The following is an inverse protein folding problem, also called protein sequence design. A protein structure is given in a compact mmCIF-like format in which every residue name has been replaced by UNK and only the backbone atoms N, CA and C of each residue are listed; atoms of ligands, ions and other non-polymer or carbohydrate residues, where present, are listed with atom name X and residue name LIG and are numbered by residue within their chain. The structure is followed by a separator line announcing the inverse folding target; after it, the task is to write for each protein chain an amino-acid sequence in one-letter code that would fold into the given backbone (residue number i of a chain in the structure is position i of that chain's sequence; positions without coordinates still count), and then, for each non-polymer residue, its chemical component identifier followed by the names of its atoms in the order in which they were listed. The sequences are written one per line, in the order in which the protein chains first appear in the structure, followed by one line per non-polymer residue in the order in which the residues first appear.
data_IF_456404781843
#
_entry.id   IF_456404781843
#
_cell.length_a   1.000
_cell.length_b   1.000
_cell.length_c   1.000
_cell.angle_alpha   90.00
_cell.angle_beta   90.00
_cell.angle_gamma   90.00
#
_symmetry.space_group_name_H-M   'P 1'
#
loop_
_entity.id
_entity.type
_entity.pdbx_description
1 polymer ?
#
# COMPACT_ATOMS: atom_id res chain seq x y z
N UNK A 1 53.87 -37.77 -38.29
CA UNK A 1 53.67 -36.89 -37.07
C UNK A 1 52.87 -35.68 -37.31
N UNK A 2 51.52 -35.91 -36.54
CA UNK A 2 50.30 -35.06 -36.56
C UNK A 2 50.82 -33.97 -35.53
N UNK A 3 49.95 -32.84 -36.21
CA UNK A 3 50.31 -31.36 -35.50
C UNK A 3 48.67 -31.02 -35.31
N UNK A 4 47.93 -31.31 -34.79
CA UNK A 4 46.27 -30.21 -35.03
C UNK A 4 46.63 -28.77 -34.40
N UNK A 5 45.90 -28.24 -34.87
CA UNK A 5 45.93 -26.79 -34.19
C UNK A 5 44.87 -26.09 -34.02
N UNK A 6 43.99 -26.48 -32.76
CA UNK A 6 43.00 -25.90 -32.07
C UNK A 6 43.25 -24.80 -32.20
N UNK A 7 41.86 -24.28 -32.69
CA UNK A 7 41.97 -22.60 -32.63
C UNK A 7 40.45 -22.30 -31.47
N UNK A 8 40.52 -21.76 -30.34
CA UNK A 8 39.30 -21.69 -29.58
C UNK A 8 38.46 -20.83 -30.12
N UNK A 9 36.99 -21.57 -29.85
CA UNK A 9 35.90 -20.85 -29.91
C UNK A 9 35.68 -19.51 -28.92
N UNK A 10 35.72 -18.42 -28.92
CA UNK A 10 35.36 -17.67 -28.31
C UNK A 10 33.82 -17.62 -28.13
N UNK A 11 33.11 -17.61 -26.62
CA UNK A 11 32.07 -18.01 -26.86
C UNK A 11 31.62 -15.98 -26.45
N UNK A 12 30.85 -15.97 -27.37
CA UNK A 12 30.28 -14.36 -27.58
C UNK A 12 29.31 -14.33 -25.65
N UNK A 13 29.56 -13.59 -24.87
CA UNK A 13 28.92 -13.79 -23.88
C UNK A 13 27.84 -12.54 -24.12
N UNK A 14 26.70 -12.76 -24.81
CA UNK A 14 25.33 -11.88 -24.86
C UNK A 14 25.22 -11.66 -23.14
N UNK A 15 25.74 -10.32 -22.92
CA UNK A 15 24.93 -9.70 -21.35
C UNK A 15 23.74 -9.55 -21.55
N UNK A 16 22.51 -10.03 -21.12
CA UNK A 16 21.15 -10.19 -21.20
C UNK A 16 20.82 -9.21 -20.25
N UNK A 17 20.90 -7.74 -20.75
CA UNK A 17 20.58 -6.66 -19.68
C UNK A 17 19.54 -6.72 -19.44
N UNK A 18 18.58 -7.85 -18.31
CA UNK A 18 17.03 -7.69 -18.17
C UNK A 18 16.88 -6.03 -18.11
N UNK A 19 16.34 -5.73 -18.70
CA UNK A 19 15.91 -3.97 -18.31
C UNK A 19 14.38 -4.18 -17.91
N UNK A 20 14.08 -4.30 -16.64
CA UNK A 20 13.21 -4.52 -16.18
C UNK A 20 12.68 -3.18 -16.19
N UNK A 21 10.73 -3.40 -17.10
CA UNK A 21 9.84 -2.45 -17.14
C UNK A 21 9.59 -2.27 -16.03
N UNK A 22 10.09 -1.20 -14.91
CA UNK A 22 9.08 -0.50 -14.13
C UNK A 22 9.42 0.75 -14.21
N UNK A 23 8.23 1.46 -14.90
CA UNK A 23 7.97 3.15 -15.05
C UNK A 23 8.33 3.80 -13.87
N UNK A 24 9.07 4.98 -14.38
CA UNK A 24 9.92 5.61 -13.28
C UNK A 24 8.19 6.28 -12.29
N UNK A 25 8.27 5.39 -11.17
CA UNK A 25 6.98 6.09 -9.93
C UNK A 25 7.44 5.58 -8.48
N UNK A 26 6.97 5.83 -7.77
CA UNK A 26 7.08 5.95 -6.57
C UNK A 26 6.62 3.48 -6.29
N UNK A 27 7.66 3.17 -5.50
CA UNK A 27 7.37 1.74 -5.07
C UNK A 27 5.64 1.54 -4.56
N UNK A 28 5.58 0.66 -4.81
CA UNK A 28 3.87 0.43 -4.28
C UNK A 28 3.74 -1.14 -3.77
N UNK A 29 3.17 -0.70 -2.29
CA UNK A 29 2.99 -2.02 -1.79
C UNK A 29 1.34 -2.76 -1.49
N UNK A 30 1.22 -4.06 -1.72
CA UNK A 30 -0.16 -4.33 -1.24
C UNK A 30 -0.83 -4.97 -0.18
N UNK A 31 -2.03 -4.96 0.23
CA UNK A 31 -2.06 -5.38 1.07
C UNK A 31 -1.69 -6.61 2.06
N UNK A 32 -0.83 -7.71 1.61
CA UNK A 32 -0.64 -8.60 2.37
C UNK A 32 0.93 -8.08 2.43
N UNK A 33 1.64 -7.29 2.12
CA UNK A 33 3.00 -7.06 1.91
C UNK A 33 3.26 -6.28 3.25
N UNK A 34 3.67 -6.80 4.58
CA UNK A 34 3.56 -6.06 5.75
C UNK A 34 4.55 -5.74 6.57
N UNK A 35 5.44 -6.12 5.64
CA UNK A 35 7.35 -5.66 6.06
C UNK A 35 7.67 -4.89 4.87
N UNK A 36 7.96 -3.63 4.96
CA UNK A 36 8.59 -2.61 4.03
C UNK A 36 9.70 -2.02 4.38
N UNK A 37 10.83 -2.06 3.58
CA UNK A 37 12.04 -1.50 3.91
C UNK A 37 12.15 -0.28 2.53
N UNK A 38 12.25 0.59 2.88
CA UNK A 38 12.70 1.69 1.70
C UNK A 38 14.03 2.51 2.28
N UNK A 39 14.84 3.92 1.15
CA UNK A 39 15.98 4.46 1.92
C UNK A 39 15.33 5.60 1.79
N UNK A 40 16.17 5.88 2.81
CA UNK A 40 15.67 7.25 3.23
C UNK A 40 15.12 8.83 2.26
N UNK A 41 14.61 9.69 1.88
CA UNK A 41 14.48 10.15 0.77
C UNK A 41 13.90 9.54 -0.30
N UNK A 42 13.49 8.25 -0.20
CA UNK A 42 12.14 7.79 -1.23
C UNK A 42 10.75 8.05 -0.78
N UNK A 43 10.11 7.90 -2.17
CA UNK A 43 8.28 7.91 -2.03
C UNK A 43 7.99 6.35 -2.27
N UNK A 44 7.20 6.09 -1.12
CA UNK A 44 6.43 4.80 -1.55
C UNK A 44 4.91 5.22 -1.55
N UNK A 45 4.09 4.12 -1.45
CA UNK A 45 2.91 4.23 -1.92
C UNK A 45 1.90 2.68 -1.35
N UNK A 46 1.17 2.71 -0.45
CA UNK A 46 0.27 1.79 -0.20
C UNK A 46 -0.95 1.63 -0.80
N UNK A 47 -1.08 0.36 -1.56
CA UNK A 47 -2.43 -0.03 -2.43
C UNK A 47 -3.70 -0.55 -1.73
N UNK A 48 -4.47 -0.56 -1.16
CA UNK A 48 -5.84 -1.09 -0.96
C UNK A 48 -6.95 -1.29 -1.28
N UNK A 49 -7.72 -2.41 -2.07
CA UNK A 49 -8.54 -2.57 -2.63
C UNK A 49 -9.89 -2.13 -2.11
N UNK A 50 -10.47 -1.34 -2.87
CA UNK A 50 -11.91 -0.75 -2.07
C UNK A 50 -13.28 -1.14 -3.05
N UNK A 51 -14.70 -1.56 -1.97
CA UNK A 51 -15.28 -1.54 -2.89
C UNK A 51 -16.41 -0.44 -2.18
N UNK A 52 -16.07 0.48 -3.16
CA UNK A 52 -17.06 1.79 -2.91
C UNK A 52 -18.42 1.60 -3.33
N UNK A 53 -19.29 0.35 -3.88
CA UNK A 53 -20.26 0.29 -4.47
C UNK A 53 -20.72 -0.33 -3.07
N UNK A 54 -20.48 -0.68 -2.12
CA UNK A 54 -20.65 -1.40 -0.90
C UNK A 54 -20.56 -0.25 0.16
N UNK A 55 -20.32 1.22 -0.02
CA UNK A 55 -19.97 2.10 0.92
C UNK A 55 -18.75 1.97 1.75
N UNK A 56 -17.65 1.35 1.49
CA UNK A 56 -16.77 0.64 2.32
C UNK A 56 -15.45 2.12 1.93
N UNK A 57 -14.75 2.45 2.64
CA UNK A 57 -13.95 3.22 2.48
C UNK A 57 -12.44 2.77 3.48
N UNK A 58 -11.23 3.43 3.10
CA UNK A 58 -9.94 3.18 3.64
C UNK A 58 -9.86 4.69 4.63
N UNK A 59 -8.97 4.65 5.27
CA UNK A 59 -8.37 6.02 5.55
C UNK A 59 -6.98 5.21 6.83
N UNK A 60 -6.16 6.50 6.86
CA UNK A 60 -5.19 6.61 8.42
C UNK A 60 -5.65 6.50 9.43
N UNK A 61 -5.61 5.72 10.47
CA UNK A 61 -5.68 5.75 12.02
C UNK A 61 -4.74 5.67 12.57
N UNK A 62 -5.21 5.98 13.93
CA UNK A 62 -4.00 6.41 14.99
C UNK A 62 -3.66 4.94 15.47
N UNK A 63 -2.29 5.33 16.62
CA UNK A 63 -1.45 5.96 16.49
C UNK A 63 -0.63 6.21 14.74
N UNK A 64 -0.75 7.72 14.00
CA UNK A 64 0.18 7.65 12.85
C UNK A 64 1.14 7.29 13.51
N UNK A 65 1.71 7.02 12.04
CA UNK A 65 3.13 6.42 12.02
C UNK A 65 4.44 7.93 12.52
N UNK A 66 5.77 7.82 13.36
CA UNK A 66 6.39 8.28 13.63
C UNK A 66 6.56 9.84 12.43
N UNK A 67 6.18 11.02 12.57
CA UNK A 67 6.37 11.57 11.20
C UNK A 67 8.11 11.74 10.87
N UNK A 68 8.92 11.73 12.24
CA UNK A 68 10.53 11.67 11.73
C UNK A 68 11.34 10.87 11.04
N UNK A 69 10.23 9.31 10.48
CA UNK A 69 10.59 8.28 10.39
C UNK A 69 9.98 8.43 8.72
N UNK A 70 8.73 8.33 8.92
CA UNK A 70 7.54 8.13 7.84
C UNK A 70 6.55 9.11 7.90
N UNK A 71 6.09 9.79 7.00
CA UNK A 71 5.56 11.17 6.71
C UNK A 71 4.31 10.81 5.58
N UNK A 72 2.64 10.84 5.95
CA UNK A 72 1.87 10.60 5.04
C UNK A 72 1.88 12.54 4.04
N UNK A 73 1.74 11.85 2.74
CA UNK A 73 2.08 12.97 2.10
C UNK A 73 0.22 13.23 1.02
N UNK A 74 -0.34 12.16 0.31
CA UNK A 74 -1.40 12.22 0.09
C UNK A 74 -2.25 10.77 0.43
N UNK A 75 -3.60 10.80 -0.42
CA UNK A 75 -4.87 9.51 -0.37
C UNK A 75 -5.06 10.18 -1.66
N UNK A 76 -5.32 8.98 -3.10
CA UNK A 76 -5.61 9.20 -4.24
C UNK A 76 -6.96 7.76 -4.24
N UNK A 77 -8.01 8.13 -5.16
CA UNK A 77 -9.21 6.90 -5.00
C UNK A 77 -8.82 6.98 -6.97
N UNK A 78 -8.92 5.11 -7.13
CA UNK A 78 -8.68 5.01 -8.57
C UNK A 78 -10.29 4.35 -8.88
N UNK A 79 -11.10 4.30 -9.52
CA UNK A 79 -12.48 3.45 -9.67
C UNK A 79 -11.83 2.74 -11.05
N UNK A 80 -12.43 1.59 -10.80
CA UNK A 80 -12.15 0.50 -12.62
C UNK A 80 -13.85 0.58 -13.29
N UNK A 81 -13.67 1.18 -13.87
CA UNK A 81 -14.97 1.25 -14.51
C UNK A 81 -15.38 2.18 -15.73
N UNK A 82 -14.45 3.20 -16.60
CA UNK A 82 -14.80 4.14 -17.31
C UNK A 82 -14.78 3.50 -19.05
N UNK A 83 -14.16 2.02 -19.34
CA UNK A 83 -14.38 1.44 -20.44
C UNK A 83 -16.12 0.71 -20.44
N UNK A 84 -16.90 1.89 -20.72
CA UNK A 84 -18.40 1.56 -21.39
C UNK A 84 -19.36 0.86 -21.61
N UNK A 85 -19.10 -0.13 -20.71
CA UNK A 85 -19.22 -1.36 -20.88
C UNK A 85 -19.87 -1.80 -19.43
N UNK A 86 -19.13 -1.84 -18.44
CA UNK A 86 -19.21 -2.27 -17.43
C UNK A 86 -20.68 -1.84 -16.59
N UNK A 87 -21.62 -1.95 -16.52
CA UNK A 87 -22.87 -1.42 -16.17
C UNK A 87 -22.83 -2.55 -14.38
N UNK A 88 -22.57 -1.98 -13.25
CA UNK A 88 -22.99 -2.62 -12.20
C UNK A 88 -21.82 -2.77 -11.14
N UNK A 89 -20.43 -2.60 -10.95
CA UNK A 89 -19.86 -2.93 -9.88
C UNK A 89 -18.68 -2.33 -9.99
N UNK A 90 -18.78 -1.27 -9.44
CA UNK A 90 -17.59 0.06 -8.89
C UNK A 90 -16.58 -0.46 -7.85
N UNK A 91 -15.70 -1.26 -8.36
CA UNK A 91 -14.92 -1.92 -7.37
C UNK A 91 -13.81 -0.70 -7.94
N UNK A 92 -12.95 -0.35 -6.73
CA UNK A 92 -11.46 0.65 -6.76
C UNK A 92 -10.16 0.37 -6.01
N UNK A 93 -9.28 1.09 -6.28
CA UNK A 93 -7.95 1.29 -4.88
C UNK A 93 -7.96 2.30 -4.43
N UNK A 94 -8.08 2.51 -3.08
CA UNK A 94 -7.36 3.23 -2.44
C UNK A 94 -5.47 3.54 -2.77
N UNK A 95 -4.62 4.65 -2.80
CA UNK A 95 -3.73 4.77 -2.67
C UNK A 95 -2.63 5.68 -1.74
N UNK A 96 -2.47 5.49 -0.17
CA UNK A 96 -1.66 6.13 0.54
C UNK A 96 -0.36 6.49 0.17
N UNK A 97 0.00 7.71 -0.08
CA UNK A 97 1.70 8.39 -0.51
C UNK A 97 2.35 8.70 1.14
N UNK A 98 3.70 8.11 1.23
CA UNK A 98 4.34 8.36 2.00
C UNK A 98 5.54 8.67 1.30
N UNK A 99 6.23 9.81 2.28
CA UNK A 99 8.12 10.03 2.10
C UNK A 99 8.48 9.28 3.29
N UNK A 100 9.78 8.51 3.01
CA UNK A 100 10.71 7.70 3.89
C UNK A 100 11.56 9.35 4.42
N UNK A 101 11.36 10.00 5.47
CA UNK A 101 11.94 11.12 6.40
C UNK A 101 13.58 10.75 6.43
N UNK A 102 13.53 9.56 7.55
CA UNK A 102 14.57 9.31 8.39
C UNK A 102 14.55 8.34 8.86
N UNK A 103 16.19 7.51 9.17
CA UNK A 103 16.45 5.96 9.39
C UNK A 103 15.95 5.79 10.94
N UNK A 104 15.22 4.47 10.33
CA UNK A 104 13.99 3.91 12.05
C UNK A 104 13.05 2.64 11.44
N UNK A 105 12.37 2.42 12.33
CA UNK A 105 11.34 1.84 12.51
C UNK A 105 10.03 2.27 12.46
N UNK A 106 8.58 2.02 12.04
CA UNK A 106 7.51 2.83 12.16
C UNK A 106 6.38 2.34 11.91
N UNK A 107 5.64 2.27 12.62
CA UNK A 107 4.12 1.29 11.74
C UNK A 107 3.11 2.25 11.18
N UNK A 108 2.51 1.82 10.09
CA UNK A 108 1.32 2.60 9.45
C UNK A 108 0.07 1.83 9.51
N UNK A 109 -0.50 2.25 9.73
CA UNK A 109 -1.97 1.28 10.16
C UNK A 109 -3.12 2.51 9.40
N UNK A 110 -3.13 1.30 8.55
CA UNK A 110 -4.43 1.70 7.96
C UNK A 110 -5.79 1.15 8.14
N UNK A 111 -7.11 1.89 8.38
CA UNK A 111 -8.61 1.14 8.98
C UNK A 111 -9.38 1.27 7.62
N UNK A 112 -9.92 -0.29 7.78
CA UNK A 112 -10.66 -0.69 6.71
C UNK A 112 -12.18 -0.40 7.46
N UNK A 113 -13.22 0.60 6.42
CA UNK A 113 -14.13 1.23 7.35
C UNK A 113 -15.41 0.55 6.42
N UNK A 114 -16.34 -0.88 6.84
CA UNK A 114 -17.62 -0.92 6.74
C UNK A 114 -18.37 0.12 6.43
N UNK A 115 -19.48 0.10 5.60
CA UNK A 115 -20.43 1.16 5.86
C UNK A 115 -21.39 1.38 7.59
N UNK A 116 -20.71 2.35 8.30
CA UNK A 116 -21.21 2.56 9.53
C UNK A 116 -20.13 1.94 10.58
N UNK A 117 -19.15 0.88 10.71
CA UNK A 117 -18.33 0.52 11.21
C UNK A 117 -17.02 1.54 11.76
N UNK A 118 -17.32 3.01 11.56
CA UNK A 118 -16.19 3.65 11.46
C UNK A 118 -16.88 4.94 12.44
N UNK A 119 -16.33 5.41 13.25
CA UNK A 119 -16.73 6.99 14.09
C UNK A 119 -15.28 7.95 14.05
N UNK A 120 -15.38 9.15 13.92
CA UNK A 120 -14.64 10.04 13.96
C UNK A 120 -14.28 10.57 12.61
N UNK A 121 -13.54 11.71 12.31
CA UNK A 121 -13.79 12.81 11.44
C UNK A 121 -14.79 13.84 10.88
N UNK A 122 -14.58 13.96 9.81
CA UNK A 122 -15.87 14.65 9.10
C UNK A 122 -15.40 16.24 9.93
N UNK A 123 -16.90 16.72 9.17
CA UNK A 123 -16.31 18.35 10.21
C UNK A 123 -15.78 18.87 11.58
N UNK A 124 -16.66 17.96 12.41
CA UNK A 124 -16.08 17.73 13.70
C UNK A 124 -13.61 17.34 13.83
N UNK A 125 -13.83 16.95 12.61
CA UNK A 125 -11.87 16.42 12.86
C UNK A 125 -11.94 15.04 14.00
N UNK A 126 -10.53 14.72 13.78
CA UNK A 126 -10.26 13.98 14.68
C UNK A 126 -9.55 12.99 14.27
N UNK A 127 -9.34 11.80 14.66
CA UNK A 127 -8.75 10.35 14.38
C UNK A 127 -10.13 9.14 13.90
N UNK A 128 -10.11 9.20 12.85
CA UNK A 128 -11.23 7.88 11.96
C UNK A 128 -10.84 6.34 13.13
N UNK A 129 -11.43 6.05 13.58
CA UNK A 129 -11.30 4.76 14.74
C UNK A 129 -12.57 3.82 14.48
N UNK A 130 -12.87 2.93 15.01
CA UNK A 130 -13.85 1.93 15.16
C UNK A 130 -15.07 2.18 15.87
N UNK A 131 -16.21 2.30 15.09
CA UNK A 131 -17.57 2.87 16.36
C UNK A 131 -17.69 2.22 17.32
N UNK A 132 -18.33 3.02 18.22
CA UNK A 132 -18.22 2.36 19.68
C UNK A 132 -19.57 1.07 19.18
N UNK A 133 -19.59 -0.12 20.74
CA UNK A 133 -20.43 -0.89 20.15
C UNK A 133 -21.21 -0.61 21.72
N UNK A 134 -22.57 -0.25 21.25
CA UNK A 134 -23.34 0.05 23.04
C UNK A 134 -22.79 -1.33 23.72
N UNK A 135 -22.77 -1.15 25.05
CA UNK A 135 -22.56 -2.35 25.99
C UNK A 135 -24.05 -3.30 25.90
N UNK A 136 -23.95 -4.57 25.59
CA UNK A 136 -25.29 -5.12 25.90
C UNK A 136 -25.70 -5.65 24.23
N UNK A 137 -25.03 -4.82 22.64
CA UNK A 137 -25.40 -5.25 21.94
C UNK A 137 -24.81 -6.56 21.69
N UNK A 138 -25.62 -7.29 20.72
CA UNK A 138 -24.74 -8.53 19.83
C UNK A 138 -23.51 -7.90 18.90
N UNK A 139 -22.49 -8.87 19.09
CA UNK A 139 -21.02 -8.22 18.37
C UNK A 139 -21.66 -8.66 17.04
N UNK A 140 -20.78 -7.53 16.36
CA UNK A 140 -21.48 -7.55 14.48
C UNK A 140 -20.47 -8.98 13.64
N UNK A 141 -21.17 -9.10 12.99
CA UNK A 141 -20.38 -10.06 12.31
C UNK A 141 -18.36 -9.40 11.63
N UNK A 142 -18.21 -10.23 11.03
CA UNK A 142 -16.82 -10.03 10.97
C UNK A 142 -16.43 -8.45 9.76
N UNK A 143 -17.65 -9.02 8.69
CA UNK A 143 -17.73 -8.39 7.32
C UNK A 143 -18.42 -6.78 7.71
N UNK A 144 -18.89 -6.31 9.00
CA UNK A 144 -19.34 -5.47 9.53
C UNK A 144 -18.88 -4.61 10.43
N UNK A 145 -17.61 -5.10 11.01
CA UNK A 145 -16.51 -4.73 11.59
C UNK A 145 -15.76 -3.56 10.92
N UNK A 146 -15.16 -2.62 11.41
CA UNK A 146 -13.53 -1.97 11.12
C UNK A 146 -12.62 -2.95 11.29
N UNK A 147 -11.79 -2.99 10.34
CA UNK A 147 -10.57 -4.10 10.53
C UNK A 147 -8.92 -2.96 9.93
N UNK A 148 -8.72 -3.06 10.96
CA UNK A 148 -7.41 -2.63 11.15
C UNK A 148 -6.09 -3.33 10.53
N UNK A 149 -5.48 -2.79 9.47
CA UNK A 149 -4.27 -2.96 8.82
C UNK A 149 -2.87 -2.82 8.81
N UNK A 150 -2.10 -2.98 9.65
CA UNK A 150 -0.45 -2.48 10.10
C UNK A 150 0.78 -3.05 9.40
N UNK A 151 1.38 -2.04 8.91
CA UNK A 151 2.90 -2.28 8.03
C UNK A 151 3.62 -1.89 8.91
N UNK A 152 4.61 -2.67 8.58
CA UNK A 152 5.89 -2.40 9.17
C UNK A 152 7.20 -1.46 8.44
N UNK A 153 7.28 -0.19 8.73
CA UNK A 153 8.28 -0.38 7.51
C UNK A 153 9.35 0.18 8.24
N UNK A 154 10.48 -0.20 7.56
CA UNK A 154 11.94 0.10 8.20
C UNK A 154 12.79 1.11 6.82
N UNK A 155 12.81 2.17 7.20
CA UNK A 155 13.80 3.37 6.80
C UNK A 155 14.73 3.28 6.81
N UNK A 156 15.60 2.98 5.75
CA UNK A 156 17.32 2.79 5.80
C UNK A 156 17.81 4.12 5.81
N UNK A 157 19.12 3.74 6.10
CA UNK A 157 20.10 5.16 5.63
C UNK A 157 20.40 5.00 3.99
N UNK A 158 20.27 6.40 3.13
CA UNK A 158 20.72 6.66 2.02
C UNK A 158 22.58 6.46 1.76
#
# INVERSE_FOLDING_TARGET
MTSAVRRLALPALLLTALTGCGLTGPDTYELDEKHIQVDAGEEFTLSVPVATAMGEWWYLTVPEPDPDIVRNTDKREEIDGDDGDNVGGHSGTDFFDFKAVGPGTTKIRLIQCPRGACAGGGDAGGPITPSPVPSGSPALSKEYRATIHTYTVTVRKS
#
